data_IF_007883134301
#
_entry.id   IF_007883134301
#
_cell.length_a   1.000
_cell.length_b   1.000
_cell.length_c   1.000
_cell.angle_alpha   90.00
_cell.angle_beta   90.00
_cell.angle_gamma   90.00
#
_symmetry.space_group_name_H-M   'P 1'
#
loop_
_entity.id
_entity.type
_entity.pdbx_description
1 polymer ?
#
# COMPACT_ATOMS: atom_id res chain seq x y z
N UNK A 1 -29.10 -15.91 -12.60
CA UNK A 1 -28.15 -16.30 -12.79
C UNK A 1 -27.07 -15.23 -12.84
N UNK A 2 -26.14 -14.38 -11.96
CA UNK A 2 -25.34 -13.28 -12.33
C UNK A 2 -24.18 -14.36 -13.74
N UNK A 3 -24.28 -14.24 -14.75
CA UNK A 3 -23.03 -14.35 -15.76
C UNK A 3 -21.52 -14.24 -15.60
N UNK A 4 -20.41 -14.60 -16.08
CA UNK A 4 -19.58 -14.23 -15.94
C UNK A 4 -19.31 -12.65 -17.07
N UNK A 5 -19.99 -12.71 -18.09
CA UNK A 5 -19.89 -11.54 -18.88
C UNK A 5 -20.81 -10.14 -17.45
N UNK A 6 -22.04 -10.71 -16.86
CA UNK A 6 -22.50 -9.53 -16.06
C UNK A 6 -21.37 -9.42 -14.64
N UNK A 7 -20.81 -10.27 -14.22
CA UNK A 7 -19.93 -9.89 -13.36
C UNK A 7 -18.70 -9.09 -13.89
N UNK A 8 -18.12 -9.39 -15.12
CA UNK A 8 -17.00 -8.42 -15.41
C UNK A 8 -17.87 -6.86 -16.06
N UNK A 9 -18.62 -7.05 -16.67
CA UNK A 9 -19.25 -5.80 -16.75
C UNK A 9 -19.55 -4.92 -16.29
N UNK A 10 -20.35 -5.46 -14.71
CA UNK A 10 -20.92 -4.69 -13.77
C UNK A 10 -20.86 -4.48 -12.44
N UNK A 11 -19.96 -5.71 -12.12
CA UNK A 11 -19.19 -5.67 -10.87
C UNK A 11 -17.68 -5.39 -10.70
N UNK A 12 -17.00 -6.40 -11.47
CA UNK A 12 -15.00 -6.64 -11.73
C UNK A 12 -15.10 -6.66 -12.75
N UNK A 13 -13.95 -5.78 -13.36
CA UNK A 13 -13.31 -5.74 -14.03
C UNK A 13 -12.63 -7.20 -14.62
N UNK A 14 -12.94 -7.94 -15.12
CA UNK A 14 -12.00 -8.91 -15.47
C UNK A 14 -11.16 -9.50 -16.76
N UNK A 15 -10.38 -10.07 -16.92
CA UNK A 15 -9.86 -10.55 -18.50
C UNK A 15 -10.94 -10.57 -18.95
N UNK A 16 -11.20 -10.15 -20.49
CA UNK A 16 -12.06 -10.14 -21.36
C UNK A 16 -11.49 -10.21 -22.43
N UNK A 17 -9.99 -9.73 -22.55
CA UNK A 17 -9.36 -10.03 -23.65
C UNK A 17 -7.64 -10.55 -23.73
N UNK A 18 -7.44 -11.07 -24.68
CA UNK A 18 -5.95 -12.06 -24.89
C UNK A 18 -5.01 -11.00 -24.58
N UNK A 19 -5.35 -9.58 -25.04
CA UNK A 19 -4.52 -8.66 -24.59
C UNK A 19 -3.65 -7.99 -23.39
N UNK A 20 -4.96 -8.62 -22.10
CA UNK A 20 -4.85 -8.40 -20.71
C UNK A 20 -3.67 -8.86 -20.19
N UNK A 21 -3.60 -10.47 -21.05
CA UNK A 21 -2.30 -10.96 -20.05
C UNK A 21 -1.00 -10.52 -20.83
N UNK A 22 -0.69 -9.97 -22.04
CA UNK A 22 0.41 -9.89 -22.72
C UNK A 22 1.34 -8.76 -21.94
N UNK A 23 0.85 -7.79 -21.48
CA UNK A 23 1.88 -7.04 -20.01
C UNK A 23 2.60 -8.08 -19.24
N UNK A 24 1.75 -8.85 -18.81
CA UNK A 24 1.84 -9.51 -17.63
C UNK A 24 2.82 -10.61 -17.94
N UNK A 25 3.04 -11.07 -19.53
CA UNK A 25 4.34 -11.82 -20.06
C UNK A 25 5.48 -11.09 -20.12
N UNK A 26 5.14 -10.29 -21.15
CA UNK A 26 6.36 -9.09 -21.64
C UNK A 26 6.98 -8.38 -20.49
N UNK A 27 6.50 -8.02 -19.54
CA UNK A 27 7.33 -7.47 -18.36
C UNK A 27 9.05 -8.02 -18.04
N UNK A 28 8.00 -9.52 -17.15
CA UNK A 28 8.89 -10.69 -16.74
C UNK A 28 10.10 -11.36 -18.34
N UNK A 29 9.88 -11.22 -19.41
CA UNK A 29 10.43 -11.72 -20.38
C UNK A 29 11.30 -10.52 -20.73
N UNK A 30 11.05 -9.04 -20.68
CA UNK A 30 11.63 -8.08 -20.57
C UNK A 30 12.80 -7.90 -19.86
N UNK A 31 12.37 -8.54 -18.36
CA UNK A 31 13.61 -8.50 -17.12
C UNK A 31 14.61 -9.67 -17.06
N UNK A 32 14.15 -10.64 -18.08
CA UNK A 32 14.99 -12.07 -18.06
C UNK A 32 16.14 -12.31 -19.30
N UNK A 33 15.68 -10.93 -20.17
CA UNK A 33 16.60 -10.63 -21.56
C UNK A 33 17.66 -9.73 -20.56
N UNK A 34 19.11 -10.29 -21.15
CA UNK A 34 20.71 -9.43 -20.31
C UNK A 34 20.94 -8.93 -21.68
N UNK A 35 21.85 -7.52 -21.14
CA UNK A 35 22.33 -6.50 -21.66
C UNK A 35 23.01 -6.87 -22.79
N UNK A 36 23.72 -8.12 -23.09
CA UNK A 36 24.15 -8.49 -23.55
C UNK A 36 23.65 -8.76 -24.69
N UNK A 37 22.39 -9.20 -25.17
CA UNK A 37 21.10 -9.41 -26.09
C UNK A 37 20.71 -8.07 -26.53
N UNK A 38 20.20 -7.35 -25.49
CA UNK A 38 19.11 -5.80 -26.08
C UNK A 38 19.55 -5.09 -24.71
N UNK A 39 20.15 -3.73 -25.44
CA UNK A 39 20.91 -2.84 -24.82
C UNK A 39 19.42 -2.23 -23.94
N UNK A 40 19.28 -0.81 -22.93
CA UNK A 40 18.58 -0.27 -22.32
C UNK A 40 17.75 0.32 -22.90
N UNK A 41 18.04 0.98 -24.58
CA UNK A 41 17.35 1.78 -25.52
C UNK A 41 16.08 0.65 -26.04
N UNK A 42 17.05 -0.37 -26.53
CA UNK A 42 16.73 -1.43 -27.31
C UNK A 42 15.45 -2.33 -26.34
N UNK A 43 15.50 -2.53 -25.24
CA UNK A 43 14.20 -2.89 -24.46
C UNK A 43 13.67 -1.93 -24.10
N UNK A 44 13.44 -1.07 -23.90
CA UNK A 44 12.70 0.23 -24.00
C UNK A 44 11.80 0.30 -25.59
N UNK A 45 12.81 0.30 -26.17
CA UNK A 45 11.88 0.60 -27.41
C UNK A 45 11.13 -0.60 -27.71
N UNK A 46 11.96 -2.05 -27.72
CA UNK A 46 10.88 -3.13 -28.20
C UNK A 46 9.65 -3.34 -27.11
N UNK A 47 9.77 -3.12 -25.57
CA UNK A 47 8.67 -3.61 -24.62
C UNK A 47 7.38 -2.67 -24.73
N UNK A 48 8.01 -1.71 -24.08
CA UNK A 48 7.45 -0.30 -23.88
C UNK A 48 6.01 0.09 -24.56
N UNK A 49 6.17 0.24 -26.15
CA UNK A 49 5.33 0.52 -26.72
C UNK A 49 4.09 -0.62 -26.73
N UNK A 50 4.63 -1.97 -26.96
CA UNK A 50 3.96 -3.09 -27.32
C UNK A 50 3.13 -3.29 -25.73
N UNK A 51 4.12 -3.13 -24.73
CA UNK A 51 2.69 -3.24 -23.07
C UNK A 51 2.26 -2.01 -23.20
N UNK A 52 2.53 -0.90 -23.54
CA UNK A 52 1.30 0.27 -24.06
C UNK A 52 -0.13 0.12 -24.53
N UNK A 53 0.21 -0.57 -26.02
CA UNK A 53 -1.06 -0.39 -26.63
C UNK A 53 -1.48 -1.66 -26.33
N UNK A 54 -1.04 -2.71 -25.77
CA UNK A 54 -2.31 -4.01 -25.26
C UNK A 54 -2.78 -3.51 -24.26
N UNK A 55 -2.05 -2.86 -23.19
CA UNK A 55 -2.75 -2.36 -21.84
C UNK A 55 -4.28 -1.17 -22.90
N UNK A 56 -3.53 -0.32 -23.21
CA UNK A 56 -4.87 0.71 -23.73
C UNK A 56 -5.81 -0.31 -24.80
N UNK A 57 -5.14 -1.54 -25.37
CA UNK A 57 -6.47 -2.25 -26.44
C UNK A 57 -7.08 -2.93 -25.31
N UNK A 58 -6.84 -3.79 -24.08
CA UNK A 58 -7.55 -4.60 -23.35
C UNK A 58 -8.49 -3.15 -22.85
N UNK A 59 -7.90 -2.50 -21.77
CA UNK A 59 -8.97 -1.52 -21.28
C UNK A 59 -10.18 -0.87 -22.63
N UNK A 60 -9.57 -0.67 -23.80
CA UNK A 60 -11.29 -0.62 -24.91
C UNK A 60 -11.77 -1.45 -25.32
N UNK A 61 -11.30 -2.69 -25.00
CA UNK A 61 -11.77 -3.84 -25.15
C UNK A 61 -13.04 -4.41 -23.99
N UNK A 62 -12.74 -3.81 -22.63
CA UNK A 62 -13.32 -4.18 -21.31
C UNK A 62 -14.68 -2.79 -21.44
N UNK A 63 -14.25 -1.74 -22.13
CA UNK A 63 -14.77 -0.48 -21.76
C UNK A 63 -14.02 0.39 -20.73
N UNK A 64 -13.41 -0.20 -20.11
CA UNK A 64 -12.78 0.80 -18.90
C UNK A 64 -11.22 0.06 -18.31
N UNK A 65 -10.55 0.81 -17.45
CA UNK A 65 -9.90 0.29 -17.47
C UNK A 65 -9.99 -0.64 -15.94
N UNK A 66 -8.37 -1.37 -15.30
CA UNK A 66 -8.55 -2.06 -14.27
C UNK A 66 -7.11 -2.30 -13.63
N UNK A 67 -7.74 -2.96 -12.48
CA UNK A 67 -6.44 -2.25 -11.33
C UNK A 67 -4.95 -3.24 -11.91
N UNK A 68 -5.01 -4.42 -11.94
CA UNK A 68 -4.35 -5.33 -12.45
C UNK A 68 -3.17 -4.93 -13.70
N UNK A 69 -3.80 -4.71 -14.80
CA UNK A 69 -2.71 -4.01 -15.97
C UNK A 69 -2.82 -2.58 -15.77
N UNK A 70 -3.36 -1.60 -14.74
CA UNK A 70 -2.78 -0.48 -14.91
C UNK A 70 -1.41 -0.55 -14.02
N UNK A 71 -1.79 -1.70 -12.62
CA UNK A 71 -0.20 -1.53 -11.90
C UNK A 71 1.06 -2.20 -12.39
N UNK A 72 0.28 -3.71 -13.51
CA UNK A 72 1.59 -3.52 -14.29
C UNK A 72 2.18 -2.50 -15.31
N UNK A 73 1.35 -2.07 -15.39
CA UNK A 73 2.15 -0.39 -16.54
C UNK A 73 2.70 0.16 -15.89
N UNK A 74 2.43 0.62 -14.52
CA UNK A 74 3.10 1.09 -13.91
C UNK A 74 4.41 0.68 -12.92
N UNK A 75 4.69 -0.73 -13.25
CA UNK A 75 5.66 -1.90 -12.31
C UNK A 75 6.37 -1.30 -13.93
N UNK A 76 5.98 -1.96 -15.10
CA UNK A 76 7.05 -2.07 -16.16
C UNK A 76 7.60 -0.41 -16.66
N UNK A 77 6.73 0.78 -16.57
CA UNK A 77 6.75 2.17 -16.12
C UNK A 77 8.83 1.96 -15.32
N UNK A 78 8.23 1.87 -13.72
CA UNK A 78 9.14 1.48 -13.20
C UNK A 78 10.48 0.92 -13.19
N UNK A 79 10.07 -0.19 -13.53
CA UNK A 79 11.58 -0.79 -14.03
C UNK A 79 11.94 -1.19 -15.51
N UNK A 80 11.57 -0.70 -16.57
CA UNK A 80 11.74 -0.49 -17.63
C UNK A 80 12.85 0.65 -18.17
N UNK A 81 11.93 2.03 -17.38
CA UNK A 81 11.92 3.17 -18.10
C UNK A 81 12.70 3.65 -17.27
N UNK A 82 12.36 3.71 -16.27
CA UNK A 82 12.51 5.16 -14.62
C UNK A 82 13.97 4.61 -13.53
N UNK A 83 14.17 3.21 -13.64
CA UNK A 83 15.23 2.39 -13.30
C UNK A 83 15.94 1.47 -13.95
N UNK A 84 16.94 1.03 -13.99
CA UNK A 84 17.58 0.00 -14.22
C UNK A 84 18.04 -1.38 -13.72
N UNK A 85 17.08 -1.86 -13.18
CA UNK A 85 17.69 -3.57 -12.75
C UNK A 85 18.45 -4.15 -12.66
N UNK A 86 18.80 -4.24 -14.09
CA UNK A 86 20.51 -4.49 -14.15
C UNK A 86 21.34 -4.01 -14.29
N UNK A 87 21.59 -2.80 -13.79
CA UNK A 87 23.16 -2.27 -13.69
C UNK A 87 22.62 -1.67 -11.88
N UNK A 88 21.62 -0.92 -11.55
CA UNK A 88 21.31 -0.48 -10.42
C UNK A 88 20.86 -1.40 -9.13
N UNK A 89 20.06 -2.51 -9.50
CA UNK A 89 19.57 -3.31 -8.52
C UNK A 89 20.57 -4.79 -7.83
N UNK A 90 20.49 -4.54 -6.22
CA UNK A 90 21.35 -5.57 -6.12
C UNK A 90 20.55 -6.22 -5.02
N UNK A 91 20.10 -7.89 -5.50
CA UNK A 91 19.20 -8.23 -4.08
C UNK A 91 20.37 -8.72 -2.62
N UNK A 92 19.97 -8.40 -1.60
CA UNK A 92 20.34 -8.17 -0.74
C UNK A 92 20.19 -9.11 0.45
N UNK A 93 20.60 -10.52 0.51
CA UNK A 93 20.31 -11.61 1.36
C UNK A 93 21.21 -11.64 2.86
N UNK A 94 20.64 -11.61 4.13
CA UNK A 94 21.25 -11.95 5.11
C UNK A 94 21.90 -13.71 5.33
N UNK A 95 23.50 -13.41 5.62
CA UNK A 95 23.92 -14.53 5.75
C UNK A 95 23.09 -15.49 7.31
N UNK A 96 23.39 -16.93 6.73
CA UNK A 96 22.30 -17.62 7.63
C UNK A 96 23.02 -17.07 9.20
N UNK A 97 22.17 -16.66 9.93
CA UNK A 97 22.74 -16.64 11.41
C UNK A 97 22.49 -18.16 12.38
N UNK A 98 23.53 -18.82 12.12
CA UNK A 98 23.40 -20.14 12.84
C UNK A 98 22.52 -20.17 14.38
N UNK A 99 21.65 -21.11 14.54
CA UNK A 99 20.82 -21.41 15.55
C UNK A 99 21.91 -20.47 16.68
N UNK A 100 21.79 -19.23 17.36
CA UNK A 100 21.07 -18.78 18.60
C UNK A 100 21.59 -17.17 18.75
N UNK A 101 20.10 -16.88 19.38
CA UNK A 101 20.07 -15.79 19.48
C UNK A 101 18.44 -15.27 20.11
N UNK A 102 17.54 -16.10 20.56
CA UNK A 102 16.34 -15.39 20.86
C UNK A 102 16.56 -14.56 22.02
N UNK A 103 16.70 -13.03 22.10
CA UNK A 103 16.29 -12.47 22.95
C UNK A 103 17.28 -10.89 23.19
N UNK A 104 16.87 -10.55 22.02
CA UNK A 104 17.47 -8.63 22.18
C UNK A 104 15.60 -8.03 21.77
N UNK A 105 15.39 -7.09 22.79
CA UNK A 105 14.39 -6.04 23.11
C UNK A 105 14.85 -4.89 22.20
N UNK A 106 14.78 -4.78 21.24
CA UNK A 106 14.98 -3.19 20.55
C UNK A 106 14.12 -2.02 20.77
N UNK A 107 14.11 -0.88 21.67
CA UNK A 107 13.68 -0.04 21.91
C UNK A 107 13.59 0.46 20.51
N UNK A 108 12.34 1.26 20.60
CA UNK A 108 12.22 1.83 19.59
C UNK A 108 12.16 3.53 19.85
N UNK A 109 13.52 3.95 19.33
CA UNK A 109 13.81 5.34 19.03
C UNK A 109 13.02 6.02 18.35
N UNK A 110 12.27 7.28 18.74
CA UNK A 110 11.73 8.18 17.88
C UNK A 110 12.26 9.40 17.94
N UNK A 111 12.70 9.45 16.17
CA UNK A 111 12.75 10.64 15.30
C UNK A 111 11.89 10.11 14.19
N UNK A 112 12.37 11.44 12.89
CA UNK A 112 11.92 13.03 13.30
C UNK A 112 10.90 13.46 12.54
N UNK A 113 11.16 15.11 12.42
CA UNK A 113 9.90 15.74 11.87
C UNK A 113 10.35 15.78 10.32
N UNK A 114 8.83 15.96 9.67
CA UNK A 114 8.76 16.43 8.46
C UNK A 114 9.30 17.66 7.86
N UNK A 115 9.49 18.72 8.92
CA UNK A 115 9.91 20.19 8.43
C UNK A 115 10.97 20.23 9.34
N UNK A 116 12.29 20.79 9.27
CA UNK A 116 13.34 21.07 9.30
C UNK A 116 13.21 22.37 10.11
N UNK A 117 13.96 22.61 11.28
CA UNK A 117 13.92 24.13 11.66
C UNK A 117 13.98 25.33 10.58
N UNK A 118 14.71 24.80 9.49
CA UNK A 118 15.12 25.60 8.39
C UNK A 118 13.96 25.64 7.61
N UNK A 119 12.93 25.45 7.81
CA UNK A 119 11.72 25.59 6.46
C UNK A 119 11.66 24.01 5.49
N UNK A 120 12.49 23.31 5.54
CA UNK A 120 12.44 22.78 4.47
C UNK A 120 11.45 21.35 4.45
N UNK A 121 10.51 21.01 3.72
CA UNK A 121 9.98 19.69 3.59
C UNK A 121 10.77 18.36 3.63
N UNK A 122 10.69 17.80 4.63
CA UNK A 122 11.62 16.65 4.83
C UNK A 122 11.21 15.40 4.08
N UNK A 123 11.15 15.32 2.63
CA UNK A 123 10.56 14.45 2.07
C UNK A 123 10.84 12.91 2.00
N UNK A 124 11.99 13.20 3.07
CA UNK A 124 12.19 11.53 3.55
C UNK A 124 11.35 10.75 4.71
N UNK A 125 10.37 10.06 4.12
CA UNK A 125 9.41 9.43 4.83
C UNK A 125 9.84 7.93 5.05
N UNK A 126 11.07 7.80 4.77
CA UNK A 126 11.94 6.19 4.69
C UNK A 126 12.07 6.30 6.53
N UNK A 127 12.14 5.41 7.41
CA UNK A 127 12.57 5.78 8.38
C UNK A 127 13.83 5.86 8.40
N UNK A 128 14.05 6.86 9.09
CA UNK A 128 15.02 8.06 9.98
C UNK A 128 15.80 7.64 10.21
N UNK A 129 17.08 7.45 10.75
CA UNK A 129 18.26 7.10 11.57
C UNK A 129 18.49 6.99 13.19
N UNK A 130 19.13 6.34 13.29
CA UNK A 130 19.93 6.74 14.54
C UNK A 130 20.67 8.29 14.82
N UNK A 131 20.45 8.98 15.65
CA UNK A 131 21.62 10.47 14.99
C UNK A 131 23.07 9.30 16.04
N UNK A 132 23.97 9.42 15.57
CA UNK A 132 25.25 9.33 15.96
C UNK A 132 25.64 11.11 17.16
N UNK A 133 25.50 10.61 18.26
CA UNK A 133 26.59 11.31 19.18
C UNK A 133 27.36 10.15 19.58
N UNK A 134 28.76 11.13 19.26
CA UNK A 134 30.17 10.80 18.97
C UNK A 134 30.18 10.54 20.44
N UNK A 135 29.87 9.07 21.31
CA UNK A 135 30.18 8.76 22.58
C UNK A 135 31.67 7.88 21.97
N UNK A 136 32.48 8.72 22.55
CA UNK A 136 34.08 7.80 22.59
C UNK A 136 33.56 6.02 22.66
N UNK A 137 33.98 5.79 21.74
CA UNK A 137 33.53 4.25 21.69
C UNK A 137 34.81 3.73 22.38
N UNK A 138 34.52 2.60 23.54
CA UNK A 138 35.52 1.93 24.21
C UNK A 138 35.93 0.71 22.92
N UNK A 139 37.59 0.92 23.06
CA UNK A 139 37.69 -0.35 21.85
C UNK A 139 37.33 -1.60 21.65
N UNK A 140 36.74 -2.28 23.30
CA UNK A 140 36.61 -3.57 23.27
C UNK A 140 35.29 -4.30 22.69
N UNK A 141 33.72 -3.33 21.82
CA UNK A 141 32.85 -4.22 21.49
C UNK A 141 32.65 -4.31 20.23
N UNK A 142 33.37 -4.84 19.32
CA UNK A 142 33.14 -5.46 18.14
C UNK A 142 32.07 -6.16 17.63
N UNK A 143 30.88 -6.10 17.93
CA UNK A 143 29.42 -6.82 18.19
C UNK A 143 29.95 -6.36 16.09
N UNK A 144 30.01 -7.86 15.74
CA UNK A 144 30.19 -8.68 14.16
C UNK A 144 28.88 -8.44 13.83
N UNK A 145 28.89 -7.06 12.46
CA UNK A 145 27.62 -6.59 12.01
C UNK A 145 27.38 -7.91 11.08
N UNK A 146 26.26 -9.12 10.79
CA UNK A 146 25.80 -9.90 10.13
C UNK A 146 26.46 -9.60 8.61
N UNK A 147 27.09 -10.86 8.24
CA UNK A 147 27.46 -10.46 7.01
C UNK A 147 26.66 -10.38 5.69
N UNK A 148 26.18 -9.73 4.81
CA UNK A 148 24.93 -9.22 4.28
C UNK A 148 25.53 -9.84 2.51
N UNK A 149 25.08 -10.63 1.80
CA UNK A 149 25.75 -10.88 0.59
C UNK A 149 25.18 -10.17 -0.61
N UNK A 150 25.13 -9.45 -1.61
CA UNK A 150 24.50 -8.55 -2.22
C UNK A 150 25.36 -9.18 -3.32
N UNK A 151 23.78 -9.86 -4.03
CA UNK A 151 23.85 -10.01 -5.43
C UNK A 151 23.30 -9.58 -6.67
N UNK A 152 24.24 -9.22 -7.77
CA UNK A 152 23.96 -8.46 -9.27
C UNK A 152 23.03 -9.26 -9.52
N UNK A 153 22.55 -8.42 -10.64
CA UNK A 153 21.59 -9.02 -12.15
C UNK A 153 22.55 -10.60 -11.97
N UNK A 154 22.28 -11.64 -12.54
CA UNK A 154 22.53 -12.63 -12.81
C UNK A 154 23.35 -13.16 -14.07
N UNK A 155 24.23 -13.99 -14.16
CA UNK A 155 24.68 -14.00 -15.91
C UNK A 155 23.74 -14.88 -16.76
N UNK A 156 23.44 -16.01 -16.24
CA UNK A 156 22.64 -17.36 -16.43
C UNK A 156 21.25 -17.21 -16.34
N UNK A 157 20.59 -18.07 -16.97
CA UNK A 157 19.03 -17.75 -17.35
C UNK A 157 18.04 -18.99 -16.12
N UNK A 158 18.96 -19.32 -15.49
CA UNK A 158 18.56 -20.17 -14.16
C UNK A 158 18.45 -19.38 -13.12
N UNK A 159 19.64 -18.57 -13.08
CA UNK A 159 19.84 -17.82 -11.84
C UNK A 159 19.36 -16.56 -11.77
N UNK A 160 19.14 -16.20 -13.14
CA UNK A 160 17.59 -14.68 -13.21
C UNK A 160 16.61 -15.35 -12.95
N UNK A 161 16.00 -16.50 -13.44
CA UNK A 161 14.56 -16.63 -13.44
C UNK A 161 13.96 -16.58 -11.52
N UNK A 162 14.67 -17.10 -10.55
CA UNK A 162 13.95 -16.57 -9.31
C UNK A 162 14.94 -15.22 -9.10
N UNK A 163 15.51 -14.57 -9.68
CA UNK A 163 15.95 -13.04 -9.33
C UNK A 163 15.00 -12.32 -10.00
N UNK A 164 14.41 -12.14 -10.55
CA UNK A 164 13.21 -11.61 -11.74
C UNK A 164 12.49 -12.07 -10.78
N UNK A 165 11.87 -13.35 -10.99
CA UNK A 165 10.69 -13.52 -9.81
C UNK A 165 10.36 -13.18 -8.58
N UNK A 166 11.36 -12.67 -8.03
CA UNK A 166 11.74 -12.25 -6.32
C UNK A 166 11.62 -10.62 -6.60
N UNK A 167 11.90 -9.67 -7.63
CA UNK A 167 11.66 -8.61 -8.03
C UNK A 167 10.65 -8.49 -8.22
N UNK A 168 9.91 -8.98 -8.99
CA UNK A 168 8.37 -8.84 -9.71
C UNK A 168 7.79 -8.82 -8.19
N UNK A 169 7.65 -9.79 -7.06
CA UNK A 169 6.74 -9.96 -6.02
C UNK A 169 7.12 -8.89 -4.97
N UNK A 170 8.20 -8.59 -5.18
CA UNK A 170 8.54 -7.92 -4.21
C UNK A 170 8.22 -6.41 -4.16
N UNK A 171 7.14 -6.32 -3.92
CA UNK A 171 6.12 -4.95 -4.16
C UNK A 171 6.69 -3.70 -3.43
N UNK A 172 7.87 -3.65 -2.52
CA UNK A 172 8.37 -2.71 -1.38
C UNK A 172 9.37 -2.26 -1.91
N UNK A 173 10.13 -3.22 -2.63
CA UNK A 173 11.60 -3.73 -2.93
C UNK A 173 12.53 -3.93 -2.07
N UNK A 174 12.29 -4.43 -0.44
CA UNK A 174 12.32 -5.14 0.51
C UNK A 174 13.71 -6.31 -0.24
N UNK A 175 14.95 -5.93 0.64
CA UNK A 175 15.75 -6.59 0.25
C UNK A 175 16.44 -6.64 -1.02
N UNK A 176 15.99 -5.15 -1.77
CA UNK A 176 16.99 -4.41 -2.88
C UNK A 176 17.24 -3.48 -2.64
N UNK A 177 18.68 -3.14 -3.15
CA UNK A 177 19.21 -2.01 -3.04
C UNK A 177 19.06 -1.75 -4.83
N UNK A 178 18.47 0.01 -4.80
CA UNK A 178 18.45 0.49 -6.20
C UNK A 178 19.48 1.86 -6.45
N UNK A 179 20.37 1.87 -6.50
CA UNK A 179 21.26 3.09 -6.22
C UNK A 179 20.41 4.18 -5.93
N UNK A 180 19.99 4.26 -5.04
CA UNK A 180 19.06 5.26 -4.52
C UNK A 180 19.56 5.40 -2.79
N UNK A 181 20.73 6.43 -2.07
CA UNK A 181 20.96 6.40 -0.98
C UNK A 181 19.96 6.24 0.61
N UNK A 182 18.83 6.92 0.20
CA UNK A 182 17.98 6.79 1.47
C UNK A 182 17.11 5.74 1.22
N UNK A 183 17.15 4.84 0.03
CA UNK A 183 16.20 3.46 0.26
C UNK A 183 17.26 2.52 0.91
N UNK A 184 18.24 2.70 0.12
CA UNK A 184 19.33 1.33 0.49
C UNK A 184 20.13 1.02 1.40
N UNK A 185 20.22 2.86 2.24
CA UNK A 185 20.88 2.31 3.74
C UNK A 185 19.51 1.08 5.34
N UNK A 186 18.42 1.25 4.61
CA UNK A 186 17.59 0.08 5.30
C UNK A 186 17.13 -0.54 4.89
N UNK A 187 18.29 -0.94 3.93
CA UNK A 187 18.21 -2.19 3.20
C UNK A 187 18.81 -3.51 4.30
N UNK A 188 18.80 -4.62 4.50
CA UNK A 188 17.76 -4.89 4.59
C UNK A 188 16.46 -4.88 5.38
N UNK A 189 15.58 -4.88 5.53
CA UNK A 189 14.94 -3.98 6.66
C UNK A 189 14.67 -4.31 7.56
N UNK A 190 14.96 -4.39 9.05
CA UNK A 190 14.52 -4.66 10.43
C UNK A 190 13.29 -5.84 10.32
N UNK A 191 13.63 -6.76 10.82
CA UNK A 191 11.93 -7.93 10.21
C UNK A 191 11.32 -6.97 11.28
N UNK A 192 10.11 -7.30 10.74
CA UNK A 192 8.88 -6.82 11.15
C UNK A 192 8.48 -7.60 12.14
N UNK A 193 8.67 -9.56 12.42
CA UNK A 193 8.34 -10.32 13.11
C UNK A 193 9.76 -11.00 13.39
N UNK A 194 9.95 -10.90 14.91
CA UNK A 194 11.62 -11.40 15.70
C UNK A 194 11.18 -13.37 14.95
N UNK A 195 9.82 -13.90 14.93
CA UNK A 195 10.21 -15.18 14.50
C UNK A 195 9.03 -15.78 13.36
N UNK A 196 9.23 -16.85 12.94
CA UNK A 196 7.60 -17.08 12.38
C UNK A 196 6.78 -17.42 12.67
N UNK A 197 6.53 -17.82 14.29
CA UNK A 197 5.97 -18.03 15.09
C UNK A 197 4.76 -16.80 15.40
N UNK A 198 5.65 -15.28 15.44
CA UNK A 198 5.16 -13.90 15.70
C UNK A 198 4.69 -13.57 14.27
N UNK A 199 5.34 -14.04 13.32
CA UNK A 199 4.21 -13.90 12.67
C UNK A 199 3.05 -14.45 12.08
N UNK A 200 3.03 -15.78 12.28
CA UNK A 200 1.75 -16.60 12.11
C UNK A 200 0.88 -16.19 12.43
N UNK A 201 1.23 -15.97 14.00
CA UNK A 201 -0.11 -15.65 15.00
C UNK A 201 -0.43 -13.81 14.47
N UNK A 202 0.14 -13.32 14.11
CA UNK A 202 -0.19 -12.02 13.99
C UNK A 202 -1.08 -11.98 12.61
N UNK A 203 -0.63 -12.58 11.60
CA UNK A 203 -1.45 -12.70 10.56
C UNK A 203 -2.56 -13.53 10.67
N UNK A 204 -2.59 -14.56 11.69
CA UNK A 204 -4.18 -15.03 12.36
C UNK A 204 -5.06 -14.32 13.12
N UNK A 205 -4.33 -13.65 13.78
CA UNK A 205 -5.06 -12.15 14.85
C UNK A 205 -5.32 -10.86 13.64
N UNK A 206 -4.72 -10.89 12.81
CA UNK A 206 -5.25 -9.77 11.94
C UNK A 206 -5.94 -10.58 10.68
N UNK A 207 -6.31 -11.98 10.55
CA UNK A 207 -7.82 -12.54 9.61
C UNK A 207 -8.27 -12.73 10.80
N UNK A 208 -8.65 -12.75 12.02
CA UNK A 208 -10.14 -12.66 12.86
C UNK A 208 -10.49 -11.22 12.73
N UNK A 209 -9.51 -10.48 13.38
CA UNK A 209 -9.52 -9.05 13.45
C UNK A 209 -10.68 -8.34 12.02
N UNK A 210 -10.08 -8.82 10.62
CA UNK A 210 -10.63 -8.03 9.98
C UNK A 210 -11.55 -8.96 9.09
N UNK A 211 -12.13 -10.21 9.10
CA UNK A 211 -13.02 -11.10 9.47
C UNK A 211 -14.47 -10.55 10.03
N UNK A 212 -13.97 -10.18 10.90
CA UNK A 212 -14.74 -9.56 12.54
C UNK A 212 -15.23 -8.50 11.97
N UNK A 213 -14.19 -7.55 11.55
CA UNK A 213 -14.78 -6.12 10.73
C UNK A 213 -15.74 -6.30 9.83
N UNK A 214 -15.28 -6.96 8.69
CA UNK A 214 -16.24 -7.31 7.94
C UNK A 214 -17.87 -7.47 7.93
N UNK A 215 -17.62 -8.89 8.81
CA UNK A 215 -18.91 -9.25 8.97
C UNK A 215 -19.65 -7.85 9.83
N UNK A 216 -19.00 -7.75 10.83
CA UNK A 216 -20.27 -6.65 11.55
C UNK A 216 -20.28 -5.26 10.99
N UNK A 217 -19.68 -4.59 9.99
CA UNK A 217 -19.51 -3.79 9.06
C UNK A 217 -21.07 -3.91 8.27
N UNK A 218 -20.52 -5.21 7.48
CA UNK A 218 -21.47 -6.00 6.92
C UNK A 218 -23.19 -6.06 7.22
N UNK A 219 -22.83 -6.19 8.16
CA UNK A 219 -23.98 -6.23 9.37
C UNK A 219 -25.26 -5.22 9.42
N UNK A 220 -23.95 -4.03 9.94
CA UNK A 220 -24.68 -2.31 10.02
C UNK A 220 -24.84 -1.89 8.16
N UNK A 221 -24.49 -2.39 7.54
CA UNK A 221 -24.95 -1.61 6.41
C UNK A 221 -26.31 -2.27 5.76
N UNK A 222 -26.33 -3.96 5.97
CA UNK A 222 -27.91 -4.54 6.08
C UNK A 222 -28.54 -3.63 5.99
N UNK A 223 -28.98 -3.11 7.54
CA UNK A 223 -29.68 -1.75 8.03
C UNK A 223 -29.81 -0.71 7.77
N UNK A 224 -28.65 -0.03 7.22
CA UNK A 224 -29.05 1.40 6.81
C UNK A 224 -29.45 1.43 5.16
N UNK A 225 -30.37 1.78 5.21
CA UNK A 225 -30.96 2.37 3.79
C UNK A 225 -30.00 2.98 2.64
N UNK A 226 -29.07 4.04 3.53
CA UNK A 226 -28.03 4.95 2.89
C UNK A 226 -27.61 4.32 1.39
N UNK A 227 -26.98 2.87 2.10
CA UNK A 227 -26.10 1.44 1.65
C UNK A 227 -26.33 1.17 0.11
N UNK A 228 -27.83 1.10 0.19
CA UNK A 228 -28.71 0.47 -1.07
C UNK A 228 -29.82 1.57 -1.27
N UNK A 229 -29.87 2.48 -1.00
CA UNK A 229 -30.93 3.17 -1.78
C UNK A 229 -30.37 4.93 -2.44
N UNK A 230 -29.67 4.91 -3.76
CA UNK A 230 -29.17 5.93 -4.23
C UNK A 230 -29.48 7.22 -3.81
N UNK A 231 -31.10 7.47 -3.75
CA UNK A 231 -31.43 8.81 -3.15
C UNK A 231 -31.35 9.37 -1.99
N UNK A 232 -31.17 8.43 -1.27
CA UNK A 232 -30.82 8.97 0.36
C UNK A 232 -29.41 9.71 0.09
N UNK A 233 -29.40 10.99 1.01
CA UNK A 233 -28.46 11.54 1.09
C UNK A 233 -27.23 11.16 2.69
N UNK A 234 -26.48 11.14 2.11
CA UNK A 234 -25.42 10.77 3.28
C UNK A 234 -25.74 11.18 4.91
N UNK A 235 -26.47 12.38 5.09
CA UNK A 235 -26.61 13.12 5.87
C UNK A 235 -28.46 12.22 6.70
N UNK A 236 -28.45 11.61 5.46
CA UNK A 236 -29.89 11.06 6.41
C UNK A 236 -29.70 10.55 7.73
N UNK A 237 -30.60 10.42 8.43
CA UNK A 237 -30.78 9.91 9.79
C UNK A 237 -30.43 8.31 10.21
N UNK A 238 -29.31 7.87 11.06
CA UNK A 238 -28.93 6.53 11.49
C UNK A 238 -30.55 5.56 11.61
N UNK A 239 -29.66 4.66 11.13
CA UNK A 239 -30.69 3.37 11.23
C UNK A 239 -30.95 2.73 13.18
N UNK A 240 -30.39 2.94 13.25
CA UNK A 240 -30.09 2.58 15.44
C UNK A 240 -30.53 4.37 15.89
N UNK A 241 -31.42 4.35 16.69
CA UNK A 241 -31.74 4.79 17.86
C UNK A 241 -30.69 5.35 18.70
N UNK A 242 -30.01 4.49 18.99
CA UNK A 242 -28.99 4.43 20.05
C UNK A 242 -27.54 4.90 19.38
N UNK A 243 -27.96 5.03 18.24
CA UNK A 243 -26.90 5.84 17.01
C UNK A 243 -26.74 7.34 16.91
N UNK A 244 -28.18 7.90 17.34
CA UNK A 244 -28.49 9.58 17.01
C UNK A 244 -27.72 10.08 17.55
N UNK A 245 -26.67 10.24 18.22
CA UNK A 245 -25.42 11.12 19.29
C UNK A 245 -24.68 11.28 17.72
N UNK A 246 -24.54 10.67 17.11
CA UNK A 246 -23.02 10.15 15.91
C UNK A 246 -23.26 10.99 14.75
N UNK A 247 -23.19 12.02 14.47
CA UNK A 247 -23.29 12.20 13.04
C UNK A 247 -23.05 11.01 11.60
N UNK A 248 -24.06 10.93 11.00
CA UNK A 248 -24.41 9.89 10.04
C UNK A 248 -22.77 9.94 9.34
N UNK A 249 -22.68 10.97 8.54
CA UNK A 249 -21.25 11.14 7.75
C UNK A 249 -20.01 10.52 8.12
N UNK A 250 -20.30 10.76 9.66
CA UNK A 250 -19.00 10.06 10.31
C UNK A 250 -19.26 8.66 10.45
N UNK A 251 -19.91 8.68 10.90
CA UNK A 251 -20.19 6.66 10.80
C UNK A 251 -19.94 6.26 9.97
N UNK A 252 -21.30 6.64 8.75
CA UNK A 252 -20.76 5.44 7.27
C UNK A 252 -19.78 5.53 6.67
N UNK A 253 -18.61 7.04 7.07
CA UNK A 253 -17.30 7.11 6.48
C UNK A 253 -16.37 6.19 7.71
N UNK A 254 -16.55 5.88 8.66
CA UNK A 254 -15.47 5.17 9.73
C UNK A 254 -15.84 4.11 9.39
N UNK A 255 -17.21 2.72 8.84
CA UNK A 255 -17.93 1.91 8.53
C UNK A 255 -17.13 1.42 6.79
N UNK A 256 -17.35 2.43 5.97
CA UNK A 256 -16.46 2.00 4.56
C UNK A 256 -15.23 2.11 4.80
N UNK A 257 -14.26 2.89 5.37
CA UNK A 257 -12.64 2.63 5.78
C UNK A 257 -12.42 1.72 6.13
N UNK A 258 -13.36 1.08 7.82
CA UNK A 258 -13.07 -0.39 8.21
C UNK A 258 -13.28 -1.49 7.40
N UNK A 259 -14.28 -1.13 6.80
CA UNK A 259 -14.55 -2.27 5.25
C UNK A 259 -13.43 -2.27 4.47
N UNK A 260 -12.67 -1.30 3.97
CA UNK A 260 -11.61 -1.10 3.20
C UNK A 260 -10.17 -1.64 3.59
N UNK A 261 -10.30 -1.22 5.22
CA UNK A 261 -8.94 -1.54 5.88
C UNK A 261 -8.68 -2.95 6.15
N UNK A 262 -10.08 -3.53 6.21
CA UNK A 262 -10.08 -4.93 6.45
C UNK A 262 -9.95 -5.70 5.36
N UNK A 263 -10.59 -5.56 4.04
CA UNK A 263 -10.48 -6.32 3.09
C UNK A 263 -9.07 -6.39 1.95
N UNK A 264 -8.25 -5.21 2.89
CA UNK A 264 -6.66 -5.68 2.11
C UNK A 264 -6.11 -5.62 3.37
N UNK A 265 -6.77 -6.32 4.24
CA UNK A 265 -5.50 -6.89 5.45
C UNK A 265 -6.01 -8.64 5.08
N UNK A 266 -7.14 -9.12 4.71
CA UNK A 266 -7.37 -10.27 4.34
C UNK A 266 -6.52 -10.66 2.88
N UNK A 267 -6.41 -9.77 2.46
CA UNK A 267 -6.13 -9.98 0.75
C UNK A 267 -4.41 -10.64 1.18
N UNK A 268 -4.12 -9.37 2.07
CA UNK A 268 -2.74 -9.56 2.48
C UNK A 268 -2.07 -10.57 3.21
N UNK A 269 -2.22 -10.48 4.45
CA UNK A 269 -1.94 -11.33 5.26
C UNK A 269 -2.14 -12.52 5.47
N UNK A 270 -3.50 -13.40 5.06
CA UNK A 270 -3.26 -15.12 4.83
C UNK A 270 -2.83 -15.51 4.05
N UNK A 271 -3.09 -15.06 2.66
CA UNK A 271 -2.16 -15.26 1.77
C UNK A 271 -0.54 -15.60 2.10
N UNK A 272 0.18 -14.83 2.77
CA UNK A 272 1.58 -14.75 2.99
C UNK A 272 1.80 -15.88 4.24
N UNK A 273 0.33 -16.73 4.59
CA UNK A 273 0.82 -18.47 5.42
C UNK A 273 0.83 -18.94 4.49
N UNK A 274 1.26 -19.17 3.20
CA UNK A 274 1.35 -19.89 2.30
C UNK A 274 2.40 -20.23 2.07
N UNK A 275 3.55 -19.38 1.88
CA UNK A 275 4.82 -19.15 1.99
C UNK A 275 5.46 -19.27 3.31
N UNK A 276 4.83 -19.40 4.57
CA UNK A 276 5.77 -19.73 5.97
C UNK A 276 5.45 -21.22 5.73
N UNK A 277 3.89 -21.46 5.56
CA UNK A 277 4.05 -22.71 5.41
C UNK A 277 4.85 -24.17 4.23
N UNK A 278 5.02 -23.68 3.39
CA UNK A 278 5.62 -23.84 1.91
C UNK A 278 7.33 -24.05 2.45
N UNK A 279 7.75 -22.80 3.24
CA UNK A 279 9.17 -22.76 3.61
C UNK A 279 9.01 -23.64 5.12
N UNK A 280 8.19 -24.16 5.87
CA UNK A 280 8.25 -24.89 7.12
C UNK A 280 8.16 -26.64 6.36
N UNK A 281 7.76 -27.10 5.14
CA UNK A 281 8.01 -28.04 4.47
C UNK A 281 9.01 -28.59 3.89
N UNK A 282 10.08 -26.90 3.85
CA UNK A 282 11.47 -27.56 2.64
C UNK A 282 11.04 -26.97 1.50
N UNK A 283 9.94 -26.74 0.91
CA UNK A 283 10.26 -26.43 -0.41
C UNK A 283 10.50 -24.80 -0.84
N UNK A 284 10.27 -24.07 0.04
CA UNK A 284 10.85 -22.50 -0.17
C UNK A 284 11.93 -22.05 0.74
N UNK A 285 13.16 -21.39 0.52
CA UNK A 285 14.29 -20.76 1.24
C UNK A 285 13.90 -19.74 2.36
N UNK A 286 14.35 -19.56 3.08
CA UNK A 286 14.23 -18.59 4.15
C UNK A 286 14.08 -16.74 3.79
N UNK A 287 14.66 -16.47 3.17
CA UNK A 287 14.33 -15.03 2.33
C UNK A 287 12.98 -15.19 1.62
N UNK A 288 12.10 -16.00 1.13
CA UNK A 288 10.83 -15.93 1.13
C UNK A 288 9.85 -16.13 2.09
N UNK A 289 10.58 -16.12 3.75
CA UNK A 289 9.36 -15.98 4.21
C UNK A 289 9.21 -14.60 5.04
N UNK A 290 7.66 -14.57 5.12
CA UNK A 290 7.41 -12.70 5.20
C UNK A 290 7.44 -12.45 6.44
N UNK A 291 8.18 -13.44 7.62
CA UNK A 291 8.50 -12.48 9.17
C UNK A 291 10.10 -11.61 9.17
N UNK A 292 10.23 -11.75 7.53
CA UNK A 292 11.59 -10.84 7.22
C UNK A 292 11.36 -9.65 5.99
N UNK A 293 9.93 -9.55 5.81
CA UNK A 293 9.50 -8.83 5.07
C UNK A 293 9.24 -7.59 5.90
N UNK A 294 8.94 -6.48 5.40
CA UNK A 294 8.17 -5.38 6.29
C UNK A 294 6.72 -5.39 6.26
N UNK A 295 5.89 -4.77 7.12
CA UNK A 295 4.56 -5.27 7.57
C UNK A 295 3.86 -4.40 6.38
N UNK A 296 2.88 -5.38 6.03
CA UNK A 296 1.70 -4.30 5.24
C UNK A 296 1.22 -3.16 5.76
N UNK A 297 1.14 -3.17 6.65
CA UNK A 297 0.68 -1.51 7.12
C UNK A 297 2.10 -0.79 8.32
N UNK A 298 2.46 0.09 7.99
CA UNK A 298 3.03 0.59 8.98
C UNK A 298 2.50 0.50 10.58
N UNK A 299 3.50 1.38 11.38
CA UNK A 299 3.31 1.28 12.86
C UNK A 299 1.65 2.80 12.91
N UNK A 300 0.65 2.08 13.65
CA UNK A 300 -0.16 3.35 13.64
C UNK A 300 0.17 4.80 14.04
N UNK A 301 1.17 4.54 15.28
CA UNK A 301 1.57 6.02 15.14
C UNK A 301 2.18 7.15 14.86
N UNK A 302 2.24 6.61 13.28
CA UNK A 302 2.51 7.75 12.40
C UNK A 302 1.27 8.58 12.01
N UNK A 303 0.48 7.98 12.02
CA UNK A 303 -0.67 8.78 11.80
C UNK A 303 -1.33 10.24 12.48
N UNK A 304 -1.19 9.86 14.00
CA UNK A 304 -1.17 11.16 15.12
C UNK A 304 0.15 11.84 15.12
N UNK A 305 1.74 11.15 14.87
CA UNK A 305 3.04 12.11 14.57
C UNK A 305 2.86 12.92 13.37
N UNK A 306 2.51 12.38 11.81
CA UNK A 306 1.80 13.29 10.72
C UNK A 306 0.96 13.10 10.01
N UNK A 307 -0.42 13.36 10.74
CA UNK A 307 -1.79 13.55 10.45
C UNK A 307 -2.31 12.84 8.63
N UNK A 308 -2.85 13.21 7.95
CA UNK A 308 -3.01 12.37 6.96
C UNK A 308 -1.57 11.91 5.99
N UNK A 309 -0.70 12.84 5.82
CA UNK A 309 0.55 12.42 5.26
C UNK A 309 0.97 11.16 6.38
N UNK A 310 0.91 10.68 7.24
CA UNK A 310 1.20 9.91 8.04
C UNK A 310 0.82 8.55 7.67
N UNK A 311 -0.74 8.86 7.40
CA UNK A 311 -1.79 7.86 7.11
C UNK A 311 -1.10 7.50 5.37
N UNK A 312 -1.26 8.09 4.22
CA UNK A 312 -0.59 7.66 2.92
C UNK A 312 0.67 7.87 3.13
N UNK A 313 1.60 8.44 3.65
CA UNK A 313 2.94 8.09 3.49
C UNK A 313 3.98 7.40 4.17
N UNK A 314 2.65 6.70 5.55
CA UNK A 314 3.71 5.41 6.37
C UNK A 314 2.93 4.59 6.87
N UNK A 315 2.05 4.64 6.83
CA UNK A 315 0.59 3.52 7.23
C UNK A 315 0.32 2.69 6.31
N UNK A 316 -0.77 3.37 5.37
CA UNK A 316 -1.64 3.17 4.79
C UNK A 316 -1.08 2.63 2.91
N UNK A 317 -0.99 0.82 2.46
CA UNK A 317 -0.89 0.49 1.43
C UNK A 317 0.36 0.78 0.87
N UNK A 318 1.05 0.31 1.76
CA UNK A 318 2.99 0.39 1.12
C UNK A 318 3.39 -0.01 0.42
N UNK A 319 2.67 -0.78 -0.10
CA UNK A 319 3.15 -1.92 -1.37
C UNK A 319 3.53 -1.48 -2.30
N UNK A 320 2.25 -0.69 -2.82
CA UNK A 320 2.03 0.50 -4.01
C UNK A 320 3.27 1.78 -4.13
N UNK A 321 3.96 2.16 -3.29
CA UNK A 321 4.67 3.30 -2.61
C UNK A 321 4.98 3.57 -4.18
N UNK A 322 6.16 2.33 -4.40
CA UNK A 322 7.15 3.38 -5.35
C UNK A 322 6.88 2.92 -7.00
N UNK A 323 5.98 2.27 -7.29
CA UNK A 323 5.38 2.45 -8.65
C UNK A 323 4.29 3.32 -8.64
N UNK A 324 4.04 4.55 -7.80
CA UNK A 324 3.21 5.77 -7.83
C UNK A 324 4.04 6.77 -7.68
N UNK A 325 4.93 6.48 -6.52
CA UNK A 325 5.90 8.01 -6.28
C UNK A 325 6.78 8.47 -6.99
N UNK A 326 7.74 6.97 -7.65
CA UNK A 326 8.83 7.07 -8.32
C UNK A 326 8.78 7.98 -10.18
N UNK A 327 7.74 7.93 -10.50
CA UNK A 327 7.11 9.04 -11.65
C UNK A 327 7.49 10.52 -11.26
N UNK A 328 5.97 10.58 -10.34
CA UNK A 328 6.45 11.75 -9.63
C UNK A 328 8.25 12.71 -9.23
N UNK A 329 9.18 11.37 -8.76
CA UNK A 329 10.00 11.75 -8.58
C UNK A 329 10.99 12.11 -9.87
N UNK A 330 10.38 11.26 -10.64
CA UNK A 330 11.68 11.36 -12.59
C UNK A 330 10.68 13.15 -13.07
N UNK A 331 9.17 13.34 -12.93
CA UNK A 331 8.68 14.78 -13.20
C UNK A 331 9.48 15.69 -12.63
N UNK A 332 9.35 15.43 -11.21
CA UNK A 332 10.18 16.71 -10.51
C UNK A 332 11.58 16.96 -10.94
N UNK A 333 12.28 15.46 -11.24
CA UNK A 333 13.71 16.39 -11.27
C UNK A 333 13.39 16.58 -12.72
N UNK A 334 12.83 16.30 -13.65
CA UNK A 334 12.94 16.81 -15.62
C UNK A 334 12.68 18.15 -15.18
N UNK A 335 11.53 18.83 -14.15
CA UNK A 335 11.70 19.66 -13.84
C UNK A 335 12.69 20.69 -13.61
N UNK A 336 13.55 20.25 -13.09
CA UNK A 336 14.63 20.85 -12.37
C UNK A 336 14.58 21.38 -10.65
N UNK A 337 13.37 20.87 -10.24
CA UNK A 337 13.09 21.39 -8.46
C UNK A 337 14.05 20.71 -7.75
N UNK A 338 14.42 21.80 -7.33
CA UNK A 338 15.34 21.57 -5.97
C UNK A 338 14.60 20.23 -4.60
N UNK A 339 15.65 19.38 -4.34
CA UNK A 339 15.50 18.49 -3.22
C UNK A 339 14.78 19.20 -2.38
N UNK A 340 13.94 18.97 -1.59
CA UNK A 340 13.36 19.16 -0.84
C UNK A 340 12.53 20.66 -0.76
N UNK A 341 12.02 21.07 -1.91
CA UNK A 341 11.36 22.20 -2.29
C UNK A 341 9.68 21.41 -1.74
N UNK A 342 8.70 22.40 -1.87
CA UNK A 342 7.60 22.64 -1.66
C UNK A 342 7.13 22.08 -2.83
N UNK A 343 7.60 22.58 -4.08
CA UNK A 343 7.26 22.62 -5.43
C UNK A 343 7.28 21.38 -5.74
N UNK A 344 8.47 20.52 -5.68
CA UNK A 344 9.11 18.82 -5.74
C UNK A 344 7.59 18.37 -5.57
N UNK A 345 7.41 18.39 -3.58
CA UNK A 345 6.96 17.51 -3.27
C UNK A 345 5.13 17.60 -3.72
N UNK A 346 4.66 18.99 -4.21
CA UNK A 346 3.66 19.13 -4.16
C UNK A 346 3.41 17.92 -6.35
N UNK A 347 4.10 17.99 -6.67
CA UNK A 347 4.61 17.61 -8.02
C UNK A 347 4.54 16.06 -7.59
N UNK A 348 5.89 15.70 -6.89
CA UNK A 348 5.59 13.99 -6.18
C UNK A 348 4.35 13.95 -5.81
N UNK A 349 3.41 14.27 -4.78
CA UNK A 349 2.58 14.04 -4.32
C UNK A 349 0.96 14.35 -5.18
N UNK A 350 0.94 15.48 -6.50
CA UNK A 350 -0.39 14.87 -7.42
C UNK A 350 0.28 13.70 -8.61
N UNK A 351 1.27 13.93 -8.53
CA UNK A 351 1.96 12.35 -9.79
C UNK A 351 1.12 11.25 -9.04
N UNK A 352 1.80 11.40 -7.50
CA UNK A 352 1.63 9.69 -7.16
C UNK A 352 -0.29 9.43 -7.10
N UNK A 353 -0.51 10.37 -6.14
CA UNK A 353 -2.15 10.36 -6.11
C UNK A 353 -3.08 10.60 -7.38
N UNK A 354 -2.86 10.91 -8.53
CA UNK A 354 -3.08 10.95 -10.02
C UNK A 354 -3.36 9.61 -10.16
N UNK A 355 -2.17 9.08 -10.10
CA UNK A 355 -1.51 7.56 -10.57
C UNK A 355 -2.34 6.74 -9.92
N UNK A 356 -2.68 6.79 -8.47
CA UNK A 356 -3.76 5.96 -7.46
C UNK A 356 -4.56 6.03 -7.78
N UNK A 357 -5.05 7.19 -7.86
CA UNK A 357 -6.70 7.21 -8.45
C UNK A 357 -6.89 6.71 -10.24
N UNK A 358 -6.25 6.34 -10.70
CA UNK A 358 -6.37 5.75 -12.18
C UNK A 358 -6.22 4.14 -11.61
N UNK A 359 -5.42 3.69 -10.74
CA UNK A 359 -5.75 2.57 -10.32
C UNK A 359 -7.35 2.39 -9.63
N UNK A 360 -7.48 3.13 -8.79
CA UNK A 360 -8.74 2.72 -8.65
C UNK A 360 -10.21 3.03 -9.32
N UNK A 361 -9.90 3.89 -10.80
CA UNK A 361 -10.72 3.97 -11.76
C UNK A 361 -11.12 2.43 -12.40
N UNK A 362 -10.25 1.35 -12.19
CA UNK A 362 -9.89 0.22 -12.36
C UNK A 362 -11.23 -0.88 -11.22
N UNK A 363 -12.04 -0.31 -10.27
CA UNK A 363 -12.88 -0.61 -9.70
C UNK A 363 -13.92 -0.59 -9.91
N UNK A 364 -14.09 0.59 -10.89
CA UNK A 364 -15.47 1.14 -11.79
C UNK A 364 -15.49 0.66 -13.23
N UNK A 365 -16.86 -0.28 -12.92
CA UNK A 365 -17.11 -1.29 -14.21
C UNK A 365 -17.76 0.28 -15.14
N UNK A 366 -17.32 -0.11 -16.31
CA UNK A 366 -17.59 0.67 -17.49
C UNK A 366 -19.36 1.43 -17.71
N UNK A 367 -20.78 1.43 -17.24
CA UNK A 367 -21.30 1.34 -17.01
C UNK A 367 -21.79 1.72 -15.79
N UNK A 368 -21.50 2.88 -15.16
CA UNK A 368 -21.81 3.15 -13.48
C UNK A 368 -23.97 3.37 -13.53
N UNK A 369 -23.86 3.00 -12.74
CA UNK A 369 -25.92 2.69 -12.93
C UNK A 369 -26.42 4.16 -12.32
N UNK A 370 -25.29 5.26 -12.14
CA UNK A 370 -25.67 7.14 -11.58
C UNK A 370 -24.68 6.98 -11.34
N UNK A 371 -24.23 8.02 -12.17
CA UNK A 371 -22.41 8.91 -12.59
C UNK A 371 -22.88 10.62 -11.56
N UNK A 372 -22.21 11.04 -10.63
CA UNK A 372 -22.36 11.98 -10.67
C UNK A 372 -20.76 12.18 -9.76
N UNK A 373 -19.21 12.65 -10.18
CA UNK A 373 -17.88 12.83 -9.88
C UNK A 373 -17.82 14.25 -9.61
N UNK A 374 -16.82 14.68 -8.42
CA UNK A 374 -16.42 15.55 -7.71
C UNK A 374 -14.68 14.92 -6.94
N UNK A 375 -13.71 15.71 -7.69
CA UNK A 375 -12.07 15.66 -6.82
C UNK A 375 -12.21 16.49 -6.04
N UNK A 376 -11.32 16.20 -5.08
CA UNK A 376 -10.82 16.85 -3.92
C UNK A 376 -9.37 16.92 -3.73
N UNK A 377 -9.13 18.15 -3.77
CA UNK A 377 -7.49 18.85 -3.55
C UNK A 377 -6.73 18.56 -1.88
N UNK A 378 -5.54 18.25 -2.06
CA UNK A 378 -5.16 17.57 -0.89
C UNK A 378 -3.82 18.70 -1.14
N UNK A 379 -4.04 20.02 0.27
CA UNK A 379 -2.95 21.15 -0.20
C UNK A 379 -2.85 21.90 1.22
N UNK A 380 -3.85 21.83 2.14
CA UNK A 380 -3.55 22.29 3.42
C UNK A 380 -3.00 22.40 4.67
N UNK A 381 -2.56 21.01 5.01
CA UNK A 381 -2.10 20.31 5.88
C UNK A 381 -0.71 20.96 6.25
N UNK A 382 0.68 20.66 5.42
CA UNK A 382 1.82 21.59 5.06
C UNK A 382 1.84 23.05 5.64
N UNK A 383 0.84 23.31 4.96
CA UNK A 383 1.31 24.86 5.01
C UNK A 383 0.77 24.95 6.45
N UNK A 384 0.07 24.72 7.47
CA UNK A 384 -0.54 24.82 8.51
C UNK A 384 0.56 24.17 9.49
N UNK A 385 1.50 23.00 9.61
CA UNK A 385 2.11 22.61 9.74
C UNK A 385 3.28 23.32 10.24
N UNK A 386 3.62 24.19 8.72
CA UNK A 386 4.50 24.96 8.61
C UNK A 386 4.29 26.07 9.54
N UNK A 387 3.44 26.84 9.26
CA UNK A 387 2.86 27.82 10.08
C UNK A 387 3.19 28.17 11.61
N UNK A 388 2.67 26.87 12.33
CA UNK A 388 2.74 26.18 13.64
C UNK A 388 4.31 26.14 13.70
N UNK A 389 5.17 25.89 13.21
CA UNK A 389 6.37 25.39 13.56
C UNK A 389 7.03 26.91 13.41
N UNK A 390 6.80 27.96 12.42
CA UNK A 390 7.89 29.08 12.70
C UNK A 390 7.06 29.70 13.49
N UNK A 391 5.57 29.71 13.82
CA UNK A 391 5.48 30.21 15.41
C UNK A 391 5.95 30.24 16.53
N UNK A 392 6.17 28.63 16.90
CA UNK A 392 5.95 28.25 18.14
C UNK A 392 7.39 27.20 18.86
N UNK A 393 8.07 27.27 17.36
CA UNK A 393 9.44 26.74 17.54
C UNK A 393 9.08 25.05 17.62
N UNK A 394 10.26 24.02 17.20
CA UNK A 394 10.26 22.96 16.31
C UNK A 394 9.70 21.82 17.80
N UNK A 395 10.72 22.42 18.94
CA UNK A 395 11.16 21.88 20.10
C UNK A 395 9.76 21.80 21.27
N UNK A 396 8.65 22.79 21.28
CA UNK A 396 7.58 22.54 21.98
C UNK A 396 6.61 21.61 21.11
N UNK A 397 6.89 22.04 19.95
CA UNK A 397 5.92 20.47 18.95
C UNK A 397 6.30 18.91 19.16
N UNK A 398 7.52 18.61 19.81
CA UNK A 398 8.08 17.29 20.25
C UNK A 398 8.19 17.07 21.32
N UNK A 399 7.31 17.95 22.08
CA UNK A 399 7.70 17.62 24.00
C UNK A 399 6.92 18.09 24.51
N UNK A 400 6.50 17.29 25.75
CA UNK A 400 5.49 17.70 26.08
C UNK A 400 3.90 17.89 26.31
N UNK A 401 3.22 19.22 26.30
CA UNK A 401 2.43 19.56 25.84
C UNK A 401 2.06 19.92 24.47
N UNK A 402 2.81 20.42 24.17
CA UNK A 402 2.92 20.66 22.23
C UNK A 402 3.05 19.91 21.70
N UNK A 403 3.61 18.19 22.09
CA UNK A 403 3.79 16.83 21.26
C UNK A 403 2.22 16.08 21.37
N UNK A 404 1.54 16.53 23.02
CA UNK A 404 0.15 16.08 22.80
C UNK A 404 -1.19 16.66 22.47
N UNK A 405 -1.12 17.97 21.85
CA UNK A 405 -1.85 18.60 20.82
C UNK A 405 -1.82 18.24 19.73
N UNK A 406 0.04 18.40 18.74
CA UNK A 406 -0.06 17.60 18.04
C UNK A 406 -0.27 16.17 17.69
N UNK A 407 -0.38 15.42 18.12
CA UNK A 407 -1.00 14.21 18.23
C UNK A 407 -2.43 14.14 17.94
N UNK A 408 -3.31 14.93 19.23
CA UNK A 408 -4.86 15.16 19.04
C UNK A 408 -5.01 15.83 17.69
N UNK A 409 -4.63 16.94 17.48
CA UNK A 409 -5.08 17.48 16.46
C UNK A 409 -5.04 17.00 15.16
N UNK A 410 -3.74 16.44 14.55
CA UNK A 410 -3.68 15.26 13.78
C UNK A 410 -4.70 14.00 13.92
N UNK A 411 -4.54 13.17 14.93
CA UNK A 411 -5.71 12.41 15.17
C UNK A 411 -7.28 13.23 14.70
N UNK A 412 -7.88 14.12 14.87
CA UNK A 412 -9.02 14.24 14.91
C UNK A 412 -9.28 15.33 13.33
N UNK A 413 -8.04 15.86 12.59
CA UNK A 413 -8.10 16.28 11.48
C UNK A 413 -7.78 14.58 10.13
N UNK A 414 -7.29 13.89 10.69
CA UNK A 414 -7.29 12.44 9.88
C UNK A 414 -8.68 11.69 9.94
N UNK A 415 -9.49 11.92 10.64
CA UNK A 415 -11.16 11.88 11.04
C UNK A 415 -12.13 12.74 9.90
N UNK A 416 -11.81 14.09 10.60
CA UNK A 416 -12.10 14.87 9.60
C UNK A 416 -12.24 14.77 8.14
N UNK A 417 -10.79 14.60 7.70
CA UNK A 417 -10.45 14.01 6.56
C UNK A 417 -11.17 13.18 5.66
N UNK A 418 -11.14 11.58 6.70
CA UNK A 418 -11.80 10.60 5.71
C UNK A 418 -13.26 11.06 5.86
N UNK A 419 -13.84 11.77 7.13
CA UNK A 419 -15.30 12.19 7.05
C UNK A 419 -15.75 12.75 5.73
N UNK A 420 -15.25 13.56 5.13
CA UNK A 420 -14.98 14.42 3.93
C UNK A 420 -14.97 13.61 2.93
N UNK A 421 -13.78 12.51 2.56
CA UNK A 421 -13.16 11.85 1.46
C UNK A 421 -13.97 10.52 1.34
N UNK A 422 -14.06 9.78 1.91
CA UNK A 422 -14.49 8.41 2.00
C UNK A 422 -16.06 8.21 1.39
N UNK A 423 -17.01 9.13 2.05
CA UNK A 423 -18.22 9.45 1.08
C UNK A 423 -18.44 9.13 -0.17
N UNK A 424 -17.04 9.91 -1.00
CA UNK A 424 -16.80 9.91 -2.40
C UNK A 424 -17.00 8.28 -2.87
N UNK A 425 -15.81 7.73 -1.81
CA UNK A 425 -15.78 5.88 -2.47
C UNK A 425 -16.75 5.07 -1.74
N UNK A 426 -17.67 5.57 -0.90
CA UNK A 426 -18.66 5.07 -0.34
C UNK A 426 -20.10 4.62 -1.57
N UNK A 427 -20.19 6.29 -2.18
CA UNK A 427 -21.07 6.79 -2.79
C UNK A 427 -20.92 6.12 -4.55
N UNK A 428 -19.73 5.42 -4.75
CA UNK A 428 -19.23 4.82 -6.14
C UNK A 428 -19.50 3.29 -5.72
N UNK A 429 -18.69 2.97 -4.63
CA UNK A 429 -19.41 1.37 -4.03
C UNK A 429 -20.95 1.19 -4.23
N UNK A 430 -21.73 1.86 -3.66
CA UNK A 430 -23.22 1.99 -3.41
C UNK A 430 -23.95 2.23 -4.95
N UNK A 431 -23.22 3.04 -5.96
CA UNK A 431 -23.59 3.07 -7.31
C UNK A 431 -22.94 1.67 -8.17
N UNK A 432 -22.10 0.74 -7.71
CA UNK A 432 -22.40 -0.22 -8.25
C UNK A 432 -22.98 -1.64 -7.50
N UNK A 433 -23.29 -0.90 -6.86
CA UNK A 433 -24.07 -2.02 -5.86
C UNK A 433 -23.18 -3.41 -4.44
N UNK A 434 -21.86 -2.51 -4.63
CA UNK A 434 -21.19 -3.31 -3.78
C UNK A 434 -21.16 -3.99 -1.98
N UNK A 435 -22.26 -3.28 -1.75
CA UNK A 435 -22.76 -3.38 -0.30
C UNK A 435 -24.13 -4.26 -0.58
N UNK A 436 -24.45 -4.39 -1.44
CA UNK A 436 -25.64 -5.54 -1.38
C UNK A 436 -24.89 -6.83 -1.35
N UNK A 437 -23.77 -7.31 -1.63
CA UNK A 437 -22.68 -9.29 -1.37
C UNK A 437 -22.46 -9.06 -0.26
N UNK A 438 -22.48 -9.98 0.16
CA UNK A 438 -21.87 -10.53 1.29
C UNK A 438 -20.15 -10.20 0.91
N UNK A 439 -19.40 -9.80 1.72
CA UNK A 439 -18.18 -10.21 1.27
C UNK A 439 -17.16 -11.69 1.64
N UNK A 440 -17.71 -11.98 2.66
CA UNK A 440 -17.71 -13.16 3.31
C UNK A 440 -18.40 -14.31 2.87
N UNK A 441 -18.20 -16.11 2.69
CA UNK A 441 -18.99 -16.64 2.25
C UNK A 441 -19.81 -17.30 3.49
N UNK A 442 -19.60 -17.10 5.01
CA UNK A 442 -19.63 -17.45 5.82
C UNK A 442 -20.19 -16.34 6.90
N UNK A 443 -21.06 -15.72 7.46
CA UNK A 443 -21.55 -15.08 8.60
C UNK A 443 -21.80 -15.15 9.78
N UNK A 444 -21.04 -14.75 10.69
CA UNK A 444 -21.28 -15.07 12.02
C UNK A 444 -22.11 -14.47 12.91
N UNK A 445 -22.63 -12.91 12.60
CA UNK A 445 -23.75 -12.17 12.56
C UNK A 445 -24.82 -12.91 12.40
N UNK A 446 -24.73 -13.00 10.63
CA UNK A 446 -26.04 -13.55 9.96
C UNK A 446 -26.44 -15.04 10.90
N UNK A 447 -25.39 -15.78 11.08
CA UNK A 447 -26.09 -17.15 11.36
C UNK A 447 -26.42 -17.36 12.57
N UNK A 448 -26.04 -15.98 13.88
CA UNK A 448 -26.58 -15.88 15.17
C UNK A 448 -28.12 -15.13 15.07
N UNK A 449 -28.47 -13.69 14.47
CA UNK A 449 -29.32 -13.51 13.69
C UNK A 449 -30.76 -13.77 13.05
N UNK A 450 -30.16 -14.92 12.17
CA UNK A 450 -31.22 -15.13 11.05
C UNK A 450 -31.17 -16.61 11.15
N UNK A 451 -29.97 -17.45 11.71
CA UNK A 451 -30.01 -18.59 11.33
C UNK A 451 -29.24 -19.26 10.71
N UNK A 452 -29.08 -18.28 9.73
CA UNK A 452 -28.33 -18.48 8.16
C UNK A 452 -26.61 -18.26 8.12
N UNK A 453 -26.15 -19.15 8.29
CA UNK A 453 -24.84 -18.87 8.26
C UNK A 453 -23.88 -18.87 6.65
N UNK A 454 -24.31 -19.70 5.95
CA UNK A 454 -23.92 -18.95 4.61
C UNK A 454 -24.52 -18.10 3.84
N UNK A 455 -23.52 -17.10 3.22
CA UNK A 455 -24.37 -15.80 2.82
C UNK A 455 -23.80 -15.84 1.45
N UNK A 456 -22.94 -17.17 0.33
CA UNK A 456 -22.87 -17.23 -1.17
C UNK A 456 -24.00 -18.18 -1.24
N UNK A 457 -25.00 -17.36 -2.59
CA UNK A 457 -25.78 -18.91 -2.77
C UNK A 457 -25.13 -19.57 -3.70
N UNK A 458 -24.04 -19.79 -4.09
CA UNK A 458 -23.30 -21.09 -4.75
C UNK A 458 -22.88 -21.79 -3.56
N UNK A 459 -23.14 -21.61 -2.49
CA UNK A 459 -22.48 -22.69 -1.13
C UNK A 459 -23.70 -23.19 -0.77
N UNK A 460 -24.92 -22.72 -0.76
CA UNK A 460 -25.96 -23.45 -0.14
C UNK A 460 -26.67 -24.39 -0.81
N UNK A 461 -25.91 -25.42 -1.60
CA UNK A 461 -26.12 -26.51 -2.17
C UNK A 461 -26.79 -27.88 -1.39
#
# INVERSE_FOLDING_TARGET
MLTYHDLTHHIIPGPQSYSYFIPHLLLPLALLTPRSLLSRWQSIALFMPIIVATTLHAWWSMGGVDVISVDTLLHALLLLVLKDPWADFRFVSRARIGKHDDTRDMGINADLPAVTSNGQVNEQTSPTQPNGHTKRQDPSSQTSLPLTTEQPYPPTLRARLPWTGTLLVSLRLNNWKLNLPPHDRTQPPTPAFPTRRAFAAFALLSFLRGYATLDLTRAYISHDPYFTTPSLAIGSPLPFTALQGIPPQLLRSMVVGAQAWALLGQLFYPVCLLPVGLHALGFLPDDWSPHLWAAYYGPPREIFLHGVRGFWGKYWHQTMRHSVSTPGHAVAEALGLRGGSWGKYVVVTAVAFGLSGVVHMGLVPPEPLQATMRAVAIFCETLVARAAVAVYGLEYWQRGNGLTIRLVVNGLWVVAWFTLSLPLLAEFARQLGYWTVWPLPVSVWNGLTTGRWITWPCLES
#
